data_IF_896619422729
#
_entry.id   IF_896619422729
#
_cell.length_a   1.000
_cell.length_b   1.000
_cell.length_c   1.000
_cell.angle_alpha   90.00
_cell.angle_beta   90.00
_cell.angle_gamma   90.00
#
_symmetry.space_group_name_H-M   'P 1'
#
loop_
_entity.id
_entity.type
_entity.pdbx_description
1 polymer ?
#
# COMPACT_ATOMS: atom_id res chain seq x y z
N UNK A 1 -12.42 -33.41 31.14
CA UNK A 1 -13.39 -32.57 31.05
C UNK A 1 -13.57 -31.02 31.13
N UNK A 2 -12.53 -30.52 32.14
CA UNK A 2 -12.55 -29.00 32.76
C UNK A 2 -11.21 -28.66 32.01
N UNK A 3 -10.83 -29.26 31.15
CA UNK A 3 -9.24 -28.59 30.29
C UNK A 3 -10.02 -28.42 28.98
N UNK A 4 -10.87 -28.89 28.40
CA UNK A 4 -11.62 -28.94 27.01
C UNK A 4 -12.34 -27.56 26.64
N UNK A 5 -13.20 -26.88 28.21
CA UNK A 5 -13.82 -25.40 27.80
C UNK A 5 -13.00 -24.24 27.85
N UNK A 6 -11.74 -24.15 28.39
CA UNK A 6 -10.98 -22.91 28.72
C UNK A 6 -10.24 -22.34 26.98
N UNK A 7 -10.46 -22.94 26.23
CA UNK A 7 -10.18 -22.78 24.65
C UNK A 7 -11.31 -22.24 23.68
N UNK A 8 -12.26 -21.62 24.18
CA UNK A 8 -13.73 -20.76 23.51
C UNK A 8 -13.76 -19.64 23.98
N UNK A 9 -13.01 -19.11 24.97
CA UNK A 9 -13.46 -17.69 25.19
C UNK A 9 -12.37 -16.65 25.04
N UNK A 10 -11.11 -16.88 24.06
CA UNK A 10 -10.46 -16.58 23.35
C UNK A 10 -11.51 -15.32 22.70
N UNK A 11 -11.33 -13.84 22.94
CA UNK A 11 -12.01 -12.69 22.15
C UNK A 11 -11.80 -13.11 20.58
N UNK A 12 -12.78 -12.95 19.79
CA UNK A 12 -12.38 -13.06 18.75
C UNK A 12 -11.53 -12.48 17.34
N UNK A 13 -11.04 -11.69 18.24
CA UNK A 13 -9.45 -10.76 17.88
C UNK A 13 -8.05 -11.48 18.10
N UNK A 14 -8.13 -12.62 19.03
CA UNK A 14 -7.63 -13.69 19.04
C UNK A 14 -6.02 -14.46 18.67
N UNK A 15 -6.62 -14.72 17.31
CA UNK A 15 -6.33 -16.01 16.43
C UNK A 15 -5.75 -15.46 14.94
N UNK A 16 -5.17 -14.09 14.59
CA UNK A 16 -4.23 -13.76 13.83
C UNK A 16 -2.56 -14.34 13.90
N UNK A 17 -2.16 -14.71 12.56
CA UNK A 17 -0.72 -14.91 12.80
C UNK A 17 -0.53 -13.92 13.19
N UNK A 18 0.54 -13.99 14.54
CA UNK A 18 1.01 -12.91 15.09
C UNK A 18 2.41 -12.17 14.40
N UNK A 19 2.87 -12.97 13.78
CA UNK A 19 3.70 -12.47 12.79
C UNK A 19 3.23 -11.72 11.31
N UNK A 20 1.60 -11.38 10.75
CA UNK A 20 1.32 -10.55 10.41
C UNK A 20 0.73 -9.12 11.04
N UNK A 21 0.21 -9.06 11.94
CA UNK A 21 -0.16 -8.58 13.02
C UNK A 21 0.75 -7.10 13.11
N UNK A 22 1.56 -6.63 12.79
CA UNK A 22 2.46 -5.21 12.76
C UNK A 22 2.10 -4.86 11.27
N UNK A 23 2.05 -5.39 10.45
CA UNK A 23 1.79 -5.21 8.95
C UNK A 23 0.24 -5.15 8.97
N UNK A 24 -0.86 -5.54 9.22
CA UNK A 24 -1.84 -5.25 9.44
C UNK A 24 -2.19 -3.54 10.11
N UNK A 25 -1.56 -3.74 11.60
CA UNK A 25 -2.12 -2.28 11.89
C UNK A 25 -1.11 -1.13 11.31
N UNK A 26 -0.36 -1.40 10.75
CA UNK A 26 0.23 -0.38 9.54
C UNK A 26 -0.55 -0.08 8.57
N UNK A 27 -1.52 -0.75 7.38
CA UNK A 27 -2.08 -0.82 6.45
C UNK A 27 -3.51 0.01 7.64
N UNK A 28 -4.21 -0.39 8.51
CA UNK A 28 -5.56 0.03 9.08
C UNK A 28 -5.06 1.41 9.45
N UNK A 29 -4.32 1.91 10.51
CA UNK A 29 -3.96 2.92 10.56
C UNK A 29 -3.94 4.13 9.38
N UNK A 30 -3.41 3.71 8.43
CA UNK A 30 -3.00 4.44 7.11
C UNK A 30 -4.37 4.30 6.53
N UNK A 31 -5.15 3.74 6.53
CA UNK A 31 -6.58 3.85 6.08
C UNK A 31 -7.52 4.64 6.59
N UNK A 32 -7.47 4.42 8.10
CA UNK A 32 -8.02 5.77 9.09
C UNK A 32 -8.16 7.01 8.75
N UNK A 33 -6.29 7.44 8.41
CA UNK A 33 -5.88 8.78 8.05
C UNK A 33 -6.27 9.13 6.78
N UNK A 34 -6.38 8.34 5.68
CA UNK A 34 -7.31 8.11 3.86
C UNK A 34 -9.05 8.36 4.48
N UNK A 35 -9.33 8.05 5.21
CA UNK A 35 -10.32 7.83 5.37
C UNK A 35 -11.16 9.38 5.91
N UNK A 36 -10.12 9.66 6.93
CA UNK A 36 -10.66 10.83 7.32
C UNK A 36 -10.15 11.98 6.94
N UNK A 37 -8.95 11.82 5.70
CA UNK A 37 -8.50 12.93 4.71
C UNK A 37 -9.99 13.40 3.97
N UNK A 38 -10.79 12.62 3.49
CA UNK A 38 -11.54 12.34 2.59
C UNK A 38 -12.67 12.85 2.81
N UNK A 39 -12.86 13.13 3.99
CA UNK A 39 -13.96 14.02 4.65
C UNK A 39 -13.68 15.23 5.27
N UNK A 40 -12.26 15.60 5.40
CA UNK A 40 -11.66 16.83 5.71
C UNK A 40 -11.74 17.73 4.83
N UNK A 41 -10.96 17.11 3.62
CA UNK A 41 -10.90 17.52 2.31
C UNK A 41 -11.88 17.27 0.98
N UNK A 42 -12.97 17.06 1.46
CA UNK A 42 -13.75 16.51 0.84
C UNK A 42 -14.33 17.02 -0.93
N UNK A 43 -13.97 18.51 -0.88
CA UNK A 43 -14.07 19.57 -1.79
C UNK A 43 -12.69 19.28 -2.84
N UNK A 44 -11.70 19.50 -2.05
CA UNK A 44 -10.52 18.92 -3.31
C UNK A 44 -10.72 17.39 -3.93
N UNK A 45 -10.93 16.21 -3.04
CA UNK A 45 -10.54 15.13 -3.19
C UNK A 45 -11.84 14.76 -4.63
N UNK A 46 -12.95 15.47 -4.40
CA UNK A 46 -14.03 15.83 -5.52
C UNK A 46 -13.49 16.26 -6.26
N UNK A 47 -12.44 17.11 -6.89
CA UNK A 47 -12.00 17.59 -7.84
C UNK A 47 -11.06 16.44 -8.55
N UNK A 48 -10.72 15.41 -7.84
CA UNK A 48 -9.66 14.36 -8.21
C UNK A 48 -10.76 13.52 -8.98
N UNK A 49 -12.15 13.44 -8.97
CA UNK A 49 -13.24 12.53 -9.15
C UNK A 49 -13.20 12.61 -10.73
N UNK A 50 -12.76 11.75 -11.79
CA UNK A 50 -13.44 12.08 -13.17
C UNK A 50 -14.34 12.55 -13.32
N UNK A 51 -14.23 13.45 -14.73
CA UNK A 51 -15.38 14.38 -15.18
C UNK A 51 -16.19 13.90 -15.49
N UNK A 52 -16.59 12.51 -16.44
CA UNK A 52 -17.61 11.94 -16.46
C UNK A 52 -18.32 11.38 -15.48
N UNK A 53 -18.28 10.94 -13.89
CA UNK A 53 -19.01 10.71 -13.38
C UNK A 53 -20.14 11.90 -12.32
N UNK A 54 -21.08 11.58 -12.04
CA UNK A 54 -21.92 12.64 -11.85
C UNK A 54 -21.41 12.24 -10.16
N UNK A 55 -21.78 12.99 -9.21
CA UNK A 55 -22.00 13.53 -8.09
C UNK A 55 -20.75 13.36 -7.01
N UNK A 56 -19.75 13.76 -7.81
CA UNK A 56 -18.30 13.87 -7.46
C UNK A 56 -18.03 13.80 -5.89
N UNK A 57 -18.70 14.56 -4.94
CA UNK A 57 -18.70 14.53 -3.72
C UNK A 57 -19.13 13.50 -2.68
N UNK A 58 -20.18 13.08 -3.95
CA UNK A 58 -20.80 11.56 -2.96
C UNK A 58 -19.25 10.69 -3.10
N UNK A 59 -19.10 10.06 -4.29
CA UNK A 59 -17.67 9.51 -4.39
C UNK A 59 -16.91 9.83 -3.11
N UNK A 60 -16.09 11.21 -3.34
CA UNK A 60 -15.41 11.51 -2.02
C UNK A 60 -15.76 10.79 -1.11
N UNK A 61 -16.87 11.22 -0.36
CA UNK A 61 -17.23 10.56 1.10
C UNK A 61 -17.21 9.30 1.27
N UNK A 62 -17.76 8.41 -0.08
CA UNK A 62 -18.27 7.23 -0.34
C UNK A 62 -16.62 6.21 -0.05
N UNK A 63 -15.87 6.73 -0.97
CA UNK A 63 -14.58 5.90 -0.46
C UNK A 63 -14.06 6.40 0.67
N UNK A 64 -14.21 8.00 1.51
CA UNK A 64 -13.49 8.09 2.82
C UNK A 64 -14.55 6.98 4.00
N UNK A 65 -15.94 6.43 3.54
CA UNK A 65 -16.13 5.52 4.25
C UNK A 65 -15.46 3.88 4.33
N UNK A 66 -15.03 4.03 2.94
CA UNK A 66 -15.08 2.83 2.25
C UNK A 66 -13.54 2.29 3.36
N UNK A 67 -12.56 3.21 3.36
CA UNK A 67 -11.33 3.13 3.63
C UNK A 67 -11.66 2.71 5.49
N UNK A 68 -12.34 3.47 5.97
CA UNK A 68 -11.95 3.51 7.65
C UNK A 68 -13.07 1.82 7.40
N UNK A 69 -14.20 1.16 7.08
CA UNK A 69 -14.55 -0.16 6.68
C UNK A 69 -13.83 -1.07 6.68
N UNK A 70 -12.72 -1.07 5.76
CA UNK A 70 -11.43 -1.64 5.30
C UNK A 70 -10.61 -1.75 6.21
N UNK A 71 -10.27 -0.40 7.18
CA UNK A 71 -9.38 -0.64 8.31
C UNK A 71 -10.13 -2.10 9.16
N UNK A 72 -11.26 -1.32 9.82
CA UNK A 72 -11.91 -2.27 10.54
C UNK A 72 -12.16 -3.62 10.39
N UNK A 73 -12.06 -3.75 8.79
CA UNK A 73 -12.13 -5.23 8.49
C UNK A 73 -11.04 -5.75 8.45
N UNK A 74 -10.23 -5.10 8.22
CA UNK A 74 -8.08 -5.76 8.33
C UNK A 74 -8.15 -6.44 9.13
N UNK A 75 -8.35 -5.63 10.75
CA UNK A 75 -8.19 -5.75 11.75
C UNK A 75 -9.39 -6.81 12.46
N UNK A 76 -10.23 -6.99 11.72
CA UNK A 76 -11.15 -8.46 12.25
C UNK A 76 -11.33 -9.24 11.34
N UNK A 77 -10.88 -10.49 11.67
CA UNK A 77 -10.49 -12.24 10.98
C UNK A 77 -11.40 -12.43 9.99
N UNK A 78 -12.51 -11.96 10.44
CA UNK A 78 -13.94 -12.71 9.28
C UNK A 78 -13.59 -12.35 8.54
N UNK A 79 -13.72 -10.70 8.61
CA UNK A 79 -13.97 -9.57 7.44
C UNK A 79 -12.35 -9.10 6.45
N UNK A 80 -11.24 -9.47 6.76
CA UNK A 80 -10.08 -9.14 6.62
C UNK A 80 -9.64 -10.09 5.38
N UNK A 81 -10.34 -10.69 5.03
CA UNK A 81 -10.27 -10.67 3.24
C UNK A 81 -11.34 -10.22 2.64
N UNK A 82 -12.68 -10.41 2.36
CA UNK A 82 -13.40 -9.48 1.80
C UNK A 82 -13.08 -8.39 1.91
N UNK A 83 -12.78 -7.70 3.31
CA UNK A 83 -11.96 -6.14 3.23
C UNK A 83 -11.08 -6.15 2.14
N UNK A 84 -10.16 -6.64 2.62
CA UNK A 84 -8.26 -6.46 1.71
C UNK A 84 -8.72 -6.95 -0.11
N UNK A 85 -9.85 -7.63 -0.22
CA UNK A 85 -10.36 -8.11 -1.84
C UNK A 85 -10.96 -6.66 -2.29
N UNK A 86 -12.27 -6.04 -1.59
CA UNK A 86 -12.82 -4.96 -2.01
C UNK A 86 -11.76 -3.91 -2.59
N UNK A 87 -10.87 -3.75 -0.90
CA UNK A 87 -9.99 -2.39 -1.27
C UNK A 87 -8.94 -2.57 -2.36
N UNK A 88 -8.36 -4.00 -2.55
CA UNK A 88 -7.92 -3.89 -4.00
C UNK A 88 -8.48 -3.85 -5.22
N UNK A 89 -9.59 -4.00 -5.32
CA UNK A 89 -10.40 -3.89 -6.41
C UNK A 89 -10.99 -2.17 -6.45
N UNK A 90 -10.71 -1.96 -5.62
CA UNK A 90 -10.81 0.10 -5.30
C UNK A 90 -9.82 0.24 -6.05
N UNK A 91 -8.56 -0.18 -5.44
CA UNK A 91 -7.57 0.52 -5.97
C UNK A 91 -6.93 -0.08 -7.65
N UNK A 92 -7.38 -0.99 -7.94
CA UNK A 92 -7.40 -1.41 -9.25
C UNK A 92 -8.34 -0.12 -9.68
N UNK A 93 -9.45 0.07 -9.80
CA UNK A 93 -10.44 0.79 -10.22
C UNK A 93 -9.79 2.15 -10.25
N UNK A 94 -8.96 2.45 -9.42
CA UNK A 94 -8.14 3.98 -9.19
C UNK A 94 -6.92 4.15 -10.23
N UNK A 95 -6.17 3.07 -10.31
CA UNK A 95 -5.39 3.01 -11.10
C UNK A 95 -5.87 2.91 -12.55
N UNK A 96 -7.11 2.64 -13.12
CA UNK A 96 -7.85 2.42 -14.52
C UNK A 96 -8.51 3.89 -14.76
N UNK A 97 -9.11 4.16 -14.05
CA UNK A 97 -10.42 5.08 -14.16
C UNK A 97 -9.63 6.64 -13.55
N UNK A 98 -8.86 6.58 -12.73
CA UNK A 98 -8.29 8.03 -12.55
C UNK A 98 -6.66 7.94 -13.02
N UNK A 99 -6.20 6.83 -12.53
CA UNK A 99 -4.44 7.33 -12.60
C UNK A 99 -4.06 7.36 -14.21
N UNK A 100 -4.55 5.82 -14.87
CA UNK A 100 -4.65 6.23 -16.33
C UNK A 100 -4.49 7.14 -17.14
N UNK A 101 -6.02 7.66 -17.39
CA UNK A 101 -6.23 9.22 -18.25
C UNK A 101 -5.39 10.14 -17.52
N UNK A 102 -4.99 10.44 -16.07
CA UNK A 102 -4.14 11.40 -15.53
C UNK A 102 -2.34 11.43 -16.38
N UNK A 103 -1.92 10.24 -16.03
CA UNK A 103 -0.86 9.97 -16.75
C UNK A 103 -0.58 10.41 -18.23
N UNK A 104 -2.16 9.89 -18.93
CA UNK A 104 -1.69 9.97 -20.57
C UNK A 104 -2.09 11.66 -20.93
N UNK A 105 -2.68 12.42 -20.18
CA UNK A 105 -2.76 13.84 -20.43
C UNK A 105 -1.77 14.18 -19.54
N UNK A 106 -1.08 14.16 -18.98
CA UNK A 106 0.22 14.92 -18.38
C UNK A 106 1.13 14.15 -18.05
N UNK A 107 1.85 13.06 -18.94
CA UNK A 107 2.67 12.23 -19.22
C UNK A 107 3.91 12.74 -19.09
N UNK A 108 4.33 13.81 -19.23
CA UNK A 108 5.74 14.93 -18.46
C UNK A 108 5.74 15.28 -16.69
N UNK A 109 4.36 15.07 -16.24
CA UNK A 109 4.55 15.45 -14.66
C UNK A 109 4.74 14.18 -14.05
N UNK A 110 5.94 13.95 -13.64
CA UNK A 110 6.57 12.86 -12.76
C UNK A 110 5.28 12.26 -11.41
N UNK A 111 4.20 13.23 -11.21
CA UNK A 111 3.53 13.11 -10.35
C UNK A 111 2.98 12.00 -10.27
N UNK A 112 1.91 12.45 -11.45
CA UNK A 112 0.96 11.59 -11.79
C UNK A 112 1.68 10.24 -12.11
N UNK A 113 2.52 9.97 -12.70
CA UNK A 113 2.92 8.66 -12.29
C UNK A 113 3.64 7.96 -11.49
N UNK A 114 4.18 9.11 -10.41
CA UNK A 114 4.01 8.33 -8.87
C UNK A 114 2.92 8.03 -8.20
N UNK A 115 1.90 8.95 -8.03
CA UNK A 115 0.83 8.86 -7.50
C UNK A 115 -0.01 7.43 -7.98
N UNK A 116 0.26 7.24 -9.48
CA UNK A 116 -0.20 5.56 -10.18
C UNK A 116 0.86 4.44 -10.09
N UNK A 117 1.59 4.66 -9.72
CA UNK A 117 2.08 3.74 -8.74
C UNK A 117 2.17 3.55 -7.73
N UNK A 118 1.88 4.03 -6.86
CA UNK A 118 1.41 4.03 -5.29
C UNK A 118 0.11 3.29 -5.54
N UNK A 119 -1.03 3.99 -6.28
CA UNK A 119 -1.99 3.20 -6.37
C UNK A 119 -1.97 1.93 -6.59
N UNK A 120 -1.14 1.44 -7.85
CA UNK A 120 -0.91 0.16 -8.29
C UNK A 120 -0.25 -0.52 -7.03
N UNK A 121 0.73 -0.04 -6.14
CA UNK A 121 1.25 -0.86 -4.99
C UNK A 121 0.47 -1.02 -3.55
N UNK A 122 -0.67 -0.07 -3.94
CA UNK A 122 -1.81 -0.41 -2.79
C UNK A 122 -2.91 -1.14 -3.20
N UNK A 123 -3.18 -1.57 -4.57
CA UNK A 123 -3.73 -2.60 -5.12
C UNK A 123 -3.46 -4.03 -5.30
N UNK A 124 -1.63 -4.24 -5.17
CA UNK A 124 -1.18 -5.63 -5.10
C UNK A 124 -1.14 -5.90 -3.66
N UNK A 125 -0.86 -4.71 -2.50
CA UNK A 125 -0.46 -4.67 -1.57
C UNK A 125 -2.02 -5.81 -0.41
N UNK A 126 -2.91 -4.63 -0.87
CA UNK A 126 -4.64 -5.45 -0.80
C UNK A 126 -4.42 -6.59 -1.12
N UNK A 127 -3.79 -7.02 -2.38
CA UNK A 127 -4.53 -8.49 -2.76
C UNK A 127 -3.88 -9.39 -1.74
N UNK A 128 -2.45 -8.94 -1.55
CA UNK A 128 -1.61 -9.65 -0.55
C UNK A 128 -2.15 -10.01 0.51
N UNK A 129 -2.70 -8.61 1.43
CA UNK A 129 -3.43 -8.85 2.86
C UNK A 129 -4.74 -9.67 2.22
N UNK A 130 -5.11 -10.30 1.82
CA UNK A 130 -6.24 -10.80 1.35
C UNK A 130 -5.74 -11.99 1.23
N UNK A 131 -4.68 -12.37 0.64
CA UNK A 131 -3.96 -13.90 0.48
C UNK A 131 -3.46 -14.59 1.23
N UNK A 132 -3.48 -13.22 2.90
CA UNK A 132 -2.61 -13.46 3.87
C UNK A 132 -3.70 -13.75 5.00
N UNK A 133 -4.92 -13.78 4.57
CA UNK A 133 -6.52 -13.83 5.63
C UNK A 133 -6.61 -15.15 5.55
N UNK A 134 -6.90 -15.99 6.83
CA UNK A 134 -7.43 -17.43 6.75
C UNK A 134 -8.44 -18.10 6.50
N UNK A 135 -8.93 -18.54 5.50
CA UNK A 135 -10.03 -18.88 4.80
C UNK A 135 -10.67 -20.42 5.69
N UNK A 136 -11.58 -20.04 5.85
CA UNK A 136 -12.64 -21.43 6.44
C UNK A 136 -12.18 -22.61 5.95
N UNK A 137 -12.31 -22.88 4.30
CA UNK A 137 -11.78 -24.00 3.67
C UNK A 137 -11.02 -23.62 2.68
N UNK A 138 -10.35 -24.47 2.27
CA UNK A 138 -9.54 -24.24 1.03
C UNK A 138 -9.13 -25.25 0.40
N UNK A 139 -9.74 -26.29 -0.73
CA UNK A 139 -9.19 -27.18 -1.69
C UNK A 139 -8.48 -26.70 -2.94
N UNK A 140 -8.57 -25.18 -3.38
CA UNK A 140 -8.25 -24.34 -4.72
C UNK A 140 -7.70 -23.86 -4.54
N UNK A 141 -6.51 -23.73 -5.12
CA UNK A 141 -5.16 -22.67 -5.36
C UNK A 141 -5.82 -20.71 -5.56
N UNK A 142 -5.83 -19.65 -4.97
CA UNK A 142 -6.44 -18.71 -5.50
C UNK A 142 -5.34 -17.87 -7.04
N UNK A 143 -5.70 -18.31 -8.00
CA UNK A 143 -4.76 -17.36 -8.91
C UNK A 143 -5.07 -15.41 -9.01
N UNK A 144 -6.09 -15.41 -8.39
CA UNK A 144 -6.19 -13.92 -8.29
C UNK A 144 -5.27 -13.22 -7.32
N UNK A 145 -5.15 -14.02 -6.31
CA UNK A 145 -4.43 -13.33 -4.98
C UNK A 145 -2.82 -13.44 -5.66
N UNK A 146 -2.15 -13.97 -6.64
CA UNK A 146 -0.95 -14.60 -6.40
C UNK A 146 -0.69 -13.18 -7.62
N UNK A 147 -1.76 -12.78 -8.27
CA UNK A 147 -1.27 -11.39 -8.77
C UNK A 147 -1.14 -10.19 -8.38
N UNK A 148 -1.83 -10.06 -6.85
CA UNK A 148 -1.09 -9.02 -5.94
C UNK A 148 0.12 -8.97 -5.93
N UNK A 149 0.84 -10.12 -5.19
CA UNK A 149 2.44 -9.93 -5.69
C UNK A 149 3.06 -9.47 -6.95
N UNK A 150 2.35 -9.95 -7.78
CA UNK A 150 3.13 -9.19 -9.04
C UNK A 150 2.74 -7.49 -8.91
N UNK A 151 1.74 -7.09 -9.07
CA UNK A 151 1.05 -5.87 -8.81
C UNK A 151 2.08 -4.96 -7.81
N UNK A 152 2.12 -5.39 -6.77
CA UNK A 152 2.64 -4.91 -5.52
C UNK A 152 4.54 -4.35 -6.25
N UNK A 153 5.06 -5.68 -6.67
CA UNK A 153 6.48 -5.87 -7.10
C UNK A 153 6.65 -4.84 -8.07
N UNK A 154 6.07 -5.28 -9.24
CA UNK A 154 5.95 -4.17 -10.60
C UNK A 154 6.11 -2.77 -10.05
N UNK A 155 4.91 -2.52 -9.41
CA UNK A 155 4.73 -0.86 -9.19
C UNK A 155 6.30 -0.26 -8.46
N UNK A 156 7.07 -1.22 -7.37
CA UNK A 156 8.34 -1.24 -6.89
C UNK A 156 9.57 -0.98 -7.71
N UNK A 157 9.31 -2.08 -8.92
CA UNK A 157 10.87 -1.71 -9.82
C UNK A 157 10.21 -0.76 -11.09
N UNK A 158 8.53 0.34 -11.19
CA UNK A 158 8.25 1.03 -11.74
C UNK A 158 9.19 2.28 -10.81
N UNK A 159 8.79 2.45 -9.59
CA UNK A 159 9.68 3.70 -8.77
C UNK A 159 11.01 3.31 -8.79
N UNK A 160 11.66 2.11 -8.67
CA UNK A 160 13.14 2.34 -8.85
C UNK A 160 13.71 2.66 -10.77
N UNK A 161 13.04 2.34 -11.73
CA UNK A 161 13.01 2.93 -12.66
C UNK A 161 12.76 4.49 -13.03
N UNK A 162 11.40 4.60 -12.42
CA UNK A 162 11.60 6.45 -12.55
C UNK A 162 12.42 6.81 -11.69
N UNK A 163 13.35 6.40 -10.61
CA UNK A 163 14.30 7.20 -9.63
C UNK A 163 15.63 7.23 -10.77
N UNK A 164 15.79 6.47 -11.94
CA UNK A 164 16.78 6.44 -12.98
C UNK A 164 16.39 7.89 -13.85
N UNK A 165 15.43 7.78 -14.15
CA UNK A 165 15.00 8.80 -15.24
C UNK A 165 15.29 9.76 -14.74
N UNK A 166 14.57 10.36 -13.20
CA UNK A 166 14.69 11.63 -12.36
C UNK A 166 16.52 11.88 -12.59
N UNK A 167 16.96 10.91 -12.25
CA UNK A 167 18.56 10.91 -12.27
C UNK A 167 18.57 11.56 -13.29
N UNK A 168 18.55 11.69 -14.53
CA UNK A 168 19.33 11.95 -15.75
C UNK A 168 18.23 13.20 -16.31
N UNK A 169 17.00 13.37 -15.70
CA UNK A 169 15.98 14.67 -16.45
C UNK A 169 15.62 16.34 -15.80
N UNK A 170 16.28 16.07 -14.51
CA UNK A 170 15.31 16.68 -13.17
C UNK A 170 14.30 17.05 -13.70
N UNK A 171 13.04 16.51 -13.75
CA UNK A 171 12.14 16.84 -14.18
C UNK A 171 11.00 16.81 -12.83
N UNK A 172 10.30 17.93 -13.04
CA UNK A 172 9.79 18.37 -11.61
C UNK A 172 8.28 16.99 -11.14
N UNK A 173 8.91 17.28 -9.87
CA UNK A 173 8.03 16.55 -8.92
C UNK A 173 7.48 14.85 -9.15
N UNK A 174 7.32 14.53 -8.39
CA UNK A 174 8.06 12.65 -8.55
C UNK A 174 9.44 12.45 -8.18
N UNK A 175 8.98 11.22 -6.90
CA UNK A 175 10.04 11.72 -6.21
C UNK A 175 11.58 12.02 -6.47
N UNK A 176 12.15 12.81 -5.67
CA UNK A 176 13.16 12.89 -5.15
C UNK A 176 12.80 13.32 -3.67
N UNK A 177 12.72 11.89 -3.38
CA UNK A 177 12.44 11.74 -1.82
C UNK A 177 13.86 12.51 -1.20
N UNK A 178 15.20 12.57 -2.07
CA UNK A 178 16.65 12.96 -1.55
C UNK A 178 16.63 13.97 -2.88
N UNK A 179 16.21 15.47 -2.53
CA UNK A 179 16.78 16.52 -3.57
C UNK A 179 18.51 16.25 -3.58
N UNK A 180 19.32 17.12 -5.01
CA UNK A 180 20.15 17.34 -4.68
C UNK A 180 21.44 16.59 -5.17
N UNK A 181 21.28 15.25 -4.95
CA UNK A 181 22.30 13.84 -5.63
C UNK A 181 22.24 12.69 -6.48
N UNK A 182 22.85 12.85 -7.59
CA UNK A 182 22.03 12.08 -8.44
C UNK A 182 22.67 10.63 -8.10
N UNK A 183 23.73 10.10 -7.50
CA UNK A 183 24.22 8.83 -6.73
C UNK A 183 23.01 8.04 -5.74
N UNK A 184 22.27 9.18 -4.90
CA UNK A 184 21.62 8.39 -4.22
C UNK A 184 20.61 7.95 -4.81
N UNK A 185 19.79 9.36 -6.03
CA UNK A 185 18.60 8.30 -6.79
C UNK A 185 19.14 7.19 -7.64
N UNK A 186 20.19 7.04 -7.93
CA UNK A 186 20.41 5.89 -8.63
C UNK A 186 20.73 4.68 -7.80
N UNK A 187 21.32 4.68 -6.21
CA UNK A 187 21.25 3.46 -5.69
C UNK A 187 20.29 3.01 -4.92
N UNK A 188 18.65 4.34 -4.63
CA UNK A 188 17.88 4.15 -4.69
C UNK A 188 17.02 3.14 -5.55
N UNK A 189 17.02 3.53 -6.79
CA UNK A 189 16.23 2.83 -7.78
C UNK A 189 17.58 1.54 -7.80
N UNK A 190 18.45 1.04 -8.10
CA UNK A 190 18.91 -0.63 -8.04
C UNK A 190 18.47 -0.77 -6.99
N UNK A 191 18.17 -0.60 -5.78
CA UNK A 191 17.70 -1.12 -4.27
C UNK A 191 16.09 -1.51 -5.13
N UNK A 192 15.54 -0.38 -4.72
CA UNK A 192 14.16 -0.60 -5.20
C UNK A 192 13.77 -1.54 -7.14
N UNK A 193 14.23 -1.84 -8.01
CA UNK A 193 14.50 -2.95 -8.97
C UNK A 193 15.06 -4.18 -8.40
N UNK A 194 15.97 -4.07 -7.72
CA UNK A 194 16.25 -5.54 -7.12
C UNK A 194 15.61 -6.33 -6.27
N UNK A 195 14.66 -5.45 -5.09
CA UNK A 195 13.52 -5.88 -4.19
C UNK A 195 12.42 -6.44 -5.27
N UNK A 196 11.94 -5.81 -6.13
CA UNK A 196 10.82 -5.53 -6.91
C UNK A 196 10.74 -7.08 -7.90
N UNK A 197 12.45 -7.15 -8.83
CA UNK A 197 12.96 -8.44 -9.36
C UNK A 197 12.69 -9.56 -8.63
N UNK A 198 13.30 -9.26 -7.28
CA UNK A 198 13.54 -10.57 -6.49
C UNK A 198 11.99 -11.43 -5.81
N UNK A 199 10.73 -10.35 -5.55
CA UNK A 199 9.73 -10.66 -5.41
C UNK A 199 9.33 -11.26 -6.59
N UNK A 200 8.97 -10.51 -7.74
CA UNK A 200 8.60 -11.06 -9.25
C UNK A 200 8.97 -12.94 -9.30
N UNK A 201 10.20 -12.51 -9.28
CA UNK A 201 11.42 -14.42 -9.31
C UNK A 201 11.00 -15.09 -8.28
N UNK A 202 10.05 -14.98 -7.20
CA UNK A 202 10.20 -15.83 -6.65
C UNK A 202 11.38 -16.11 -5.50
N UNK A 203 12.47 -15.52 -5.83
CA UNK A 203 13.89 -16.06 -5.03
C UNK A 203 14.22 -14.82 -4.14
N UNK A 204 13.89 -15.25 -2.77
CA UNK A 204 14.54 -14.57 -1.44
C UNK A 204 12.89 -13.85 -1.18
N UNK A 205 12.09 -13.31 -1.65
CA UNK A 205 11.18 -13.18 -1.45
C UNK A 205 10.52 -12.90 -0.04
N UNK A 206 11.03 -13.32 1.06
CA UNK A 206 10.70 -13.01 2.34
C UNK A 206 11.87 -12.24 3.06
N UNK A 207 12.87 -12.28 2.47
CA UNK A 207 14.39 -11.38 2.27
C UNK A 207 13.69 -9.91 2.05
N UNK A 208 13.62 -9.53 1.01
CA UNK A 208 13.15 -8.86 -0.14
C UNK A 208 12.02 -8.16 0.30
N UNK A 209 10.99 -8.73 1.00
CA UNK A 209 9.76 -7.98 1.20
C UNK A 209 10.00 -7.15 2.58
N UNK A 210 10.66 -7.92 3.53
CA UNK A 210 11.68 -7.23 5.01
C UNK A 210 12.18 -6.19 4.76
N UNK A 211 13.16 -6.18 4.04
CA UNK A 211 14.22 -5.11 3.75
C UNK A 211 13.36 -3.80 2.84
N UNK A 212 12.28 -4.23 2.24
CA UNK A 212 11.21 -3.27 1.45
C UNK A 212 10.73 -2.31 2.80
N UNK A 213 9.73 -2.98 3.53
CA UNK A 213 8.99 -3.04 4.40
C UNK A 213 9.75 -2.13 5.63
N UNK A 214 10.81 -2.41 6.45
CA UNK A 214 11.87 -1.79 6.88
C UNK A 214 12.42 -0.71 6.69
N UNK A 215 12.53 -0.75 5.69
CA UNK A 215 13.20 0.45 4.43
C UNK A 215 12.15 1.46 4.40
N UNK A 216 11.55 1.49 3.99
CA UNK A 216 9.74 1.93 3.63
C UNK A 216 9.37 2.51 5.48
N UNK A 217 9.43 1.86 6.48
CA UNK A 217 9.12 2.15 7.87
C UNK A 217 9.76 3.22 8.69
N UNK A 218 11.79 3.30 8.06
CA UNK A 218 12.09 3.89 8.80
C UNK A 218 12.42 4.88 7.90
N UNK A 219 11.79 5.23 6.45
CA UNK A 219 11.86 6.12 5.90
C UNK A 219 10.39 7.04 6.60
N UNK A 220 9.21 6.60 6.67
CA UNK A 220 8.26 7.36 7.22
C UNK A 220 8.55 7.56 8.78
N UNK A 221 9.19 7.14 9.80
CA UNK A 221 9.61 7.16 10.91
C UNK A 221 10.78 8.74 10.89
N UNK A 222 11.75 8.71 9.99
CA UNK A 222 12.88 9.91 10.75
C UNK A 222 12.37 10.97 9.36
N UNK A 223 11.73 10.91 8.19
CA UNK A 223 11.29 11.32 7.28
C UNK A 223 10.26 11.64 7.27
N UNK A 224 9.06 11.35 7.18
CA UNK A 224 7.41 11.82 7.12
C UNK A 224 7.20 11.83 8.08
N UNK A 225 6.96 11.73 9.66
CA UNK A 225 6.62 11.68 10.74
C UNK A 225 6.96 12.74 11.69
N UNK A 226 8.63 13.31 11.14
CA UNK A 226 9.16 14.55 11.57
C UNK A 226 8.57 15.87 10.63
N UNK A 227 8.37 15.63 9.45
CA UNK A 227 7.41 16.57 8.26
C UNK A 227 5.64 16.74 8.72
N UNK A 228 5.44 15.68 9.19
CA UNK A 228 3.82 16.11 10.03
C UNK A 228 3.58 16.18 10.76
N UNK A 229 4.68 16.03 12.21
CA UNK A 229 4.39 16.88 13.13
C UNK A 229 4.57 18.89 13.25
N UNK A 230 5.83 19.00 11.89
CA UNK A 230 5.86 20.55 11.79
C UNK A 230 4.89 20.55 10.82
N UNK A 231 3.79 19.97 10.18
CA UNK A 231 3.02 20.31 9.18
C UNK A 231 1.85 20.27 9.42
N UNK A 232 1.13 20.01 10.65
CA UNK A 232 0.02 19.39 11.33
C UNK A 232 -1.23 19.94 10.06
N UNK A 233 -1.26 20.61 9.55
CA UNK A 233 -2.62 21.72 9.16
C UNK A 233 -2.43 21.53 7.63
N UNK A 234 -1.06 20.70 7.09
CA UNK A 234 -1.31 20.55 5.49
C UNK A 234 -1.40 19.27 5.50
N UNK A 235 -2.43 18.70 4.23
CA UNK A 235 -2.84 17.41 4.35
C UNK A 235 -1.53 16.40 3.74
N UNK A 236 -0.76 17.62 2.49
CA UNK A 236 0.14 16.97 1.76
C UNK A 236 1.16 15.82 2.63
N UNK A 237 1.86 16.16 3.41
CA UNK A 237 2.95 15.55 4.75
C UNK A 237 2.12 14.28 4.95
N UNK A 238 0.75 14.41 5.39
CA UNK A 238 0.03 13.17 5.86
C UNK A 238 -0.43 12.20 4.51
N UNK A 239 -0.77 12.28 3.57
CA UNK A 239 -1.26 12.05 2.76
C UNK A 239 0.22 11.14 1.92
N UNK A 240 1.41 11.82 1.68
CA UNK A 240 2.71 11.37 1.23
C UNK A 240 3.04 9.87 2.51
N UNK A 241 3.21 10.20 4.29
CA UNK A 241 3.80 9.81 4.99
C UNK A 241 2.87 8.12 4.95
N UNK A 242 1.54 8.62 5.47
CA UNK A 242 0.74 7.51 5.52
C UNK A 242 0.84 6.38 3.91
N UNK A 243 0.81 6.89 3.24
CA UNK A 243 1.18 5.97 2.18
C UNK A 243 2.29 5.09 2.18
N UNK A 244 3.24 5.83 2.40
CA UNK A 244 4.79 5.17 2.69
C UNK A 244 4.34 3.81 3.67
N UNK A 245 3.96 4.14 4.67
CA UNK A 245 3.29 3.65 6.39
C UNK A 245 2.54 2.07 5.54
N UNK A 246 1.55 2.76 4.69
CA UNK A 246 0.48 1.46 4.39
C UNK A 246 1.33 0.65 3.22
N UNK A 247 2.28 1.42 2.35
CA UNK A 247 2.80 -0.02 1.64
C UNK A 247 4.17 -0.77 2.54
N UNK A 248 4.63 0.04 3.54
CA UNK A 248 5.25 -1.18 4.73
C UNK A 248 4.91 -2.19 5.15
N UNK A 249 3.39 -1.60 5.70
CA UNK A 249 2.13 -2.68 6.05
C UNK A 249 2.26 -3.69 4.84
N UNK A 250 2.15 -3.63 4.22
CA UNK A 250 1.68 -4.68 2.74
C UNK A 250 3.07 -5.10 2.78
N UNK A 251 4.29 -4.68 2.66
CA UNK A 251 5.81 -5.27 2.21
C UNK A 251 6.15 -6.58 3.45
N UNK A 252 5.25 -5.62 4.40
CA UNK A 252 5.79 -6.78 6.32
C UNK A 252 4.40 -8.05 5.80
N UNK A 253 3.11 -7.84 5.81
CA UNK A 253 2.51 -9.05 5.51
C UNK A 253 3.31 -9.54 4.19
N UNK A 254 3.56 -9.33 2.95
CA UNK A 254 4.13 -9.97 2.34
C UNK A 254 5.22 -11.13 2.37
N UNK A 255 6.27 -10.63 3.32
CA UNK A 255 7.05 -11.08 4.33
C UNK A 255 6.72 -12.02 5.16
N UNK A 256 5.97 -11.69 6.06
CA UNK A 256 5.20 -12.92 7.71
C UNK A 256 4.65 -14.25 6.68
N UNK A 257 3.89 -13.86 5.33
CA UNK A 257 3.08 -15.21 4.08
C UNK A 257 4.12 -15.82 3.61
N UNK A 258 4.86 -15.33 3.51
CA UNK A 258 6.34 -15.86 2.45
C UNK A 258 7.06 -17.07 2.97
N UNK A 259 7.49 -18.05 2.61
CA UNK A 259 8.03 -19.31 2.92
C UNK A 259 9.84 -18.65 3.80
N UNK A 260 10.00 -19.57 4.75
CA UNK A 260 11.76 -19.05 5.45
C UNK A 260 12.25 -19.30 4.13
N UNK A 261 13.59 -18.48 3.99
CA UNK A 261 14.38 -18.90 3.18
C UNK A 261 15.60 -20.37 3.61
N UNK A 262 15.93 -21.08 2.20
CA UNK A 262 16.66 -22.12 2.46
C UNK A 262 17.89 -21.61 2.92
N UNK A 263 18.95 -21.55 4.37
CA UNK A 263 20.40 -20.91 4.23
C UNK A 263 21.46 -21.12 4.08
#
# INVERSE_FOLDING_TARGET
MAQLIKNEVGLPFSNMEKSQTPGRILVAISLIVFGVQHFMYGGFVAGLVPAFMPGRLFWAYFIGAAFIAAAAGILYKMLARPAATLLGVMFFLFVLLLHIPRIVLHSRDGNEWTSGFVALAMCGGAWVLASAAPLYEREIPDPFLKIGRYFFALAFMAFGIQHFVYGRFTAGLGPPWFTGRPLRAYLTGVILVAIGAAIVLGKKTRMAATALGTILFLFFLFVHAPRIVMQLHNPGPWTNGFEILALSGCALVLASSSPKENG
#
